data_IF_718621262054
#
_entry.id   IF_718621262054
#
_cell.length_a   1.000
_cell.length_b   1.000
_cell.length_c   1.000
_cell.angle_alpha   90.00
_cell.angle_beta   90.00
_cell.angle_gamma   90.00
#
_symmetry.space_group_name_H-M   'P 1'
#
loop_
_entity.id
_entity.type
_entity.pdbx_description
1 polymer ?
#
# COMPACT_ATOMS: atom_id res chain seq x y z
N UNK A 1 25.55 16.35 -37.09
CA UNK A 1 24.24 16.36 -36.39
C UNK A 1 23.07 15.32 -36.91
N UNK A 2 23.04 13.76 -36.04
CA UNK A 2 21.99 12.85 -35.99
C UNK A 2 20.97 13.16 -35.73
N UNK A 3 19.81 13.87 -36.66
CA UNK A 3 18.35 14.40 -36.75
C UNK A 3 17.57 13.35 -35.78
N UNK A 4 17.64 13.54 -34.30
CA UNK A 4 16.44 12.47 -33.15
C UNK A 4 15.12 12.05 -33.79
N UNK A 5 15.30 11.22 -34.52
CA UNK A 5 14.11 10.56 -35.14
C UNK A 5 12.91 10.79 -33.86
N UNK A 6 11.70 11.58 -33.80
CA UNK A 6 10.92 11.83 -32.79
C UNK A 6 10.21 10.30 -32.66
N UNK A 7 10.00 10.11 -31.64
CA UNK A 7 9.98 8.57 -31.26
C UNK A 7 8.34 8.28 -30.71
N UNK A 8 7.73 8.20 -31.64
CA UNK A 8 5.95 8.12 -31.47
C UNK A 8 5.60 7.01 -30.70
N UNK A 9 5.47 7.37 -29.53
CA UNK A 9 5.13 6.49 -28.26
C UNK A 9 3.30 6.93 -28.13
N UNK A 10 2.78 5.32 -28.63
CA UNK A 10 1.20 5.77 -28.02
C UNK A 10 1.16 4.44 -26.76
N UNK A 11 0.49 5.10 -25.73
CA UNK A 11 0.81 4.95 -24.23
C UNK A 11 -1.20 4.22 -24.21
N UNK A 12 -1.13 3.30 -23.81
CA UNK A 12 -2.59 2.75 -23.66
C UNK A 12 -3.16 3.29 -21.81
N UNK A 13 -4.39 3.61 -21.75
CA UNK A 13 -5.01 3.54 -20.74
C UNK A 13 -4.98 2.41 -19.96
N UNK A 14 -4.55 2.16 -18.62
CA UNK A 14 -4.37 1.23 -18.02
C UNK A 14 -5.96 0.78 -17.05
N UNK A 15 -6.09 -0.19 -17.13
CA UNK A 15 -7.41 -0.58 -16.88
C UNK A 15 -7.33 -1.33 -15.60
N UNK A 16 -8.14 -0.98 -14.30
CA UNK A 16 -8.00 -1.89 -13.05
C UNK A 16 -8.34 -2.97 -13.19
N UNK A 17 -9.29 -3.07 -13.63
CA UNK A 17 -9.85 -4.77 -13.99
C UNK A 17 -8.51 -5.76 -14.37
N UNK A 18 -7.61 -5.05 -14.50
CA UNK A 18 -6.51 -6.19 -15.45
C UNK A 18 -5.50 -6.44 -13.76
N UNK A 19 -5.49 -5.94 -12.63
CA UNK A 19 -5.29 -5.93 -11.40
C UNK A 19 -5.60 -7.21 -10.89
N UNK A 20 -4.63 -8.62 -10.51
CA UNK A 20 -5.14 -9.33 -9.89
C UNK A 20 -5.49 -9.14 -8.18
N UNK A 21 -6.62 -9.88 -7.46
CA UNK A 21 -6.98 -9.85 -6.03
C UNK A 21 -5.73 -10.74 -5.49
N UNK A 22 -4.71 -11.10 -5.80
CA UNK A 22 -3.74 -11.26 -4.86
C UNK A 22 -2.18 -10.46 -5.70
N UNK A 23 -1.79 -9.77 -6.38
CA UNK A 23 -0.95 -8.85 -6.29
C UNK A 23 -0.81 -7.92 -5.55
N UNK A 24 0.53 -7.66 -6.21
CA UNK A 24 1.52 -6.72 -5.37
C UNK A 24 1.91 -5.80 -5.73
N UNK A 25 0.80 -4.03 -5.45
CA UNK A 25 1.09 -2.94 -6.00
C UNK A 25 1.45 -1.85 -5.06
N UNK A 26 2.60 -0.88 -5.61
CA UNK A 26 3.30 -0.13 -5.23
C UNK A 26 2.79 1.08 -5.45
N UNK A 27 2.63 2.25 -4.87
CA UNK A 27 2.21 3.70 -5.24
C UNK A 27 3.36 4.74 -4.66
N UNK A 28 4.70 5.47 -5.26
CA UNK A 28 4.98 6.50 -5.73
C UNK A 28 4.75 7.81 -5.61
N UNK A 29 4.31 8.54 -4.70
CA UNK A 29 4.47 9.51 -5.17
C UNK A 29 4.32 10.70 -4.22
N UNK A 30 4.30 12.01 -4.15
CA UNK A 30 4.37 13.03 -2.95
C UNK A 30 3.29 13.25 -2.38
N UNK A 31 3.29 13.99 -1.31
CA UNK A 31 1.85 14.42 -0.71
C UNK A 31 0.95 15.37 -1.83
N UNK A 32 -0.34 15.62 -1.58
CA UNK A 32 -0.92 16.13 -2.85
C UNK A 32 -0.80 15.53 -4.26
N UNK A 33 -0.36 14.78 -4.07
CA UNK A 33 0.07 13.96 -5.87
C UNK A 33 -1.62 13.45 -6.64
N UNK A 34 -2.08 12.97 -5.64
CA UNK A 34 -3.33 12.10 -5.59
C UNK A 34 -3.35 10.62 -5.49
N UNK A 35 -2.55 10.36 -4.31
CA UNK A 35 -1.86 9.12 -4.08
C UNK A 35 -2.96 7.96 -3.08
N UNK A 36 -3.42 9.22 -2.38
CA UNK A 36 -4.98 8.56 -1.77
C UNK A 36 -5.93 8.14 -2.57
N UNK A 37 -6.57 8.81 -3.19
CA UNK A 37 -7.49 8.84 -4.51
C UNK A 37 -7.08 7.68 -5.46
N UNK A 38 -6.33 7.47 -5.51
CA UNK A 38 -5.49 6.18 -6.93
C UNK A 38 -6.05 5.01 -5.46
N UNK A 39 -5.52 4.86 -4.46
CA UNK A 39 -5.61 3.64 -3.80
C UNK A 39 -6.88 3.24 -3.70
N UNK A 40 -7.65 4.55 -3.47
CA UNK A 40 -9.18 4.34 -2.91
C UNK A 40 -10.17 4.02 -4.28
N UNK A 41 -9.15 3.97 -5.46
CA UNK A 41 -10.28 3.94 -6.88
C UNK A 41 -9.49 1.96 -6.72
N UNK A 42 -8.39 1.79 -6.81
CA UNK A 42 -8.01 0.49 -6.76
C UNK A 42 -8.98 -0.30 -5.82
N UNK A 43 -9.00 0.03 -4.69
CA UNK A 43 -10.02 -0.42 -3.21
C UNK A 43 -11.15 -0.96 -3.86
N UNK A 44 -11.61 0.61 -4.49
CA UNK A 44 -13.36 0.36 -5.13
C UNK A 44 -13.56 -0.91 -6.17
N UNK A 45 -12.70 -1.38 -7.25
CA UNK A 45 -12.33 -2.15 -7.79
C UNK A 45 -12.30 -3.48 -7.63
N UNK A 46 -11.58 -3.54 -5.79
CA UNK A 46 -11.83 -5.03 -5.31
C UNK A 46 -12.20 -5.56 -3.82
N UNK A 47 -13.80 -4.38 -3.87
CA UNK A 47 -14.28 -4.33 -2.74
C UNK A 47 -14.85 -5.72 -2.21
N UNK A 48 -14.80 -6.53 -2.99
CA UNK A 48 -15.63 -8.26 -2.83
C UNK A 48 -14.67 -8.65 -2.10
N UNK A 49 -12.99 -8.71 -1.98
CA UNK A 49 -12.12 -9.06 -1.07
C UNK A 49 -12.78 -9.00 0.27
N UNK A 50 -13.03 -10.18 0.58
CA UNK A 50 -14.00 -10.16 2.33
C UNK A 50 -13.39 -9.70 3.26
N UNK A 51 -12.06 -9.29 3.62
CA UNK A 51 -11.87 -8.89 4.69
C UNK A 51 -9.73 -8.27 4.23
N UNK A 52 -9.26 -7.54 5.36
CA UNK A 52 -7.84 -7.21 5.29
C UNK A 52 -7.63 -6.47 6.40
N UNK A 53 -6.61 -6.08 6.51
CA UNK A 53 -5.90 -5.05 7.12
C UNK A 53 -5.03 -3.51 6.88
N UNK A 54 -5.35 -2.67 7.48
CA UNK A 54 -4.71 -1.09 7.19
C UNK A 54 -3.64 -0.85 8.04
N UNK A 55 -2.60 -0.67 7.73
CA UNK A 55 -1.62 -0.47 8.66
C UNK A 55 -1.05 1.14 8.23
N UNK A 56 -1.28 2.91 8.50
CA UNK A 56 -1.86 3.88 7.83
C UNK A 56 -1.01 4.85 9.13
N UNK A 57 -0.01 5.49 8.93
CA UNK A 57 0.26 6.60 10.08
C UNK A 57 0.13 8.25 10.04
N UNK A 58 -1.22 7.66 8.70
CA UNK A 58 -1.95 9.63 8.72
C UNK A 58 -3.05 9.22 9.30
N UNK A 59 -3.77 8.11 9.51
CA UNK A 59 -5.53 7.66 9.40
C UNK A 59 -5.93 8.33 11.08
N UNK A 60 -5.46 8.75 11.99
CA UNK A 60 -5.74 9.72 12.83
C UNK A 60 -5.64 11.25 13.01
N UNK A 61 -5.42 11.55 11.29
CA UNK A 61 -5.54 12.88 11.23
C UNK A 61 -6.67 12.96 10.19
N UNK A 62 -6.53 12.20 9.21
CA UNK A 62 -7.60 12.35 8.19
C UNK A 62 -8.81 11.33 8.13
N UNK A 63 -8.95 10.60 8.75
CA UNK A 63 -10.24 9.04 8.89
C UNK A 63 -10.32 8.81 7.22
N UNK A 64 -9.46 7.96 6.93
CA UNK A 64 -9.65 7.97 5.51
C UNK A 64 -10.09 6.74 5.15
N UNK A 65 -9.58 5.52 5.64
CA UNK A 65 -10.04 4.16 5.38
C UNK A 65 -10.85 4.22 6.34
N UNK A 66 -11.01 4.62 7.66
CA UNK A 66 -12.39 4.30 7.97
C UNK A 66 -13.65 4.23 7.57
N UNK A 67 -13.55 5.21 6.35
CA UNK A 67 -14.96 5.57 5.43
C UNK A 67 -14.95 3.96 4.76
N UNK A 68 -13.78 3.05 4.21
CA UNK A 68 -13.68 2.10 3.22
C UNK A 68 -13.80 1.10 4.13
N UNK A 69 -12.91 0.99 5.17
CA UNK A 69 -12.52 -0.54 6.16
C UNK A 69 -13.11 -0.19 7.50
N UNK A 70 -13.50 -1.65 8.25
CA UNK A 70 -13.63 -1.49 9.52
C UNK A 70 -12.90 -1.13 10.49
N UNK A 71 -13.26 0.10 11.62
CA UNK A 71 -12.34 0.37 12.50
C UNK A 71 -11.31 0.16 13.26
N UNK A 72 -11.98 -1.48 13.53
CA UNK A 72 -10.94 -2.61 14.15
C UNK A 72 -9.42 -2.98 13.02
N UNK A 73 -9.57 -2.56 12.38
CA UNK A 73 -8.77 -3.19 11.07
C UNK A 73 -8.23 -2.41 10.92
N UNK A 74 -8.22 -1.25 11.27
CA UNK A 74 -7.04 -0.30 10.76
C UNK A 74 -5.93 0.31 12.17
N UNK A 75 -4.38 0.27 11.86
CA UNK A 75 -3.72 0.25 12.96
C UNK A 75 -3.22 1.55 12.73
N UNK A 76 -2.80 2.87 13.99
CA UNK A 76 -2.11 4.03 13.26
C UNK A 76 -0.62 3.99 12.92
N UNK A 77 -0.07 2.77 13.69
CA UNK A 77 1.40 2.39 13.43
C UNK A 77 1.95 1.27 12.79
N UNK A 78 2.62 1.14 12.23
CA UNK A 78 3.24 -0.45 12.03
C UNK A 78 3.86 -1.14 13.46
N UNK A 79 3.74 -2.45 13.13
CA UNK A 79 4.21 -3.54 13.88
C UNK A 79 4.50 -4.56 13.52
N UNK A 80 5.64 -5.00 13.84
CA UNK A 80 5.88 -6.11 13.59
C UNK A 80 4.63 -7.72 13.77
N UNK A 81 4.45 -7.45 14.82
CA UNK A 81 3.26 -8.52 15.89
C UNK A 81 2.04 -8.54 14.98
N UNK A 82 1.44 -7.16 14.62
CA UNK A 82 0.46 -7.00 13.60
C UNK A 82 0.42 -7.77 12.13
N UNK A 83 1.57 -7.45 11.68
CA UNK A 83 1.76 -8.60 10.43
C UNK A 83 2.11 -9.83 10.39
N UNK A 84 2.74 -10.42 11.62
CA UNK A 84 2.54 -11.58 11.89
C UNK A 84 1.18 -11.93 12.11
N UNK A 85 0.65 -11.27 12.95
CA UNK A 85 -0.45 -12.25 12.95
C UNK A 85 -1.46 -13.02 11.79
N UNK A 86 -1.46 -10.96 11.01
CA UNK A 86 -1.98 -11.20 9.62
C UNK A 86 -2.09 -12.52 9.01
N UNK A 87 -0.50 -12.45 8.43
CA UNK A 87 0.19 -14.00 7.65
C UNK A 87 0.07 -15.03 8.56
N UNK A 88 0.03 -15.26 9.92
CA UNK A 88 -0.26 -16.60 10.68
C UNK A 88 -1.66 -17.04 10.21
N UNK A 89 -2.56 -15.74 10.56
CA UNK A 89 -4.37 -15.80 9.80
C UNK A 89 -4.50 -16.86 8.79
N UNK A 90 -3.50 -15.95 7.83
CA UNK A 90 -3.63 -16.45 6.56
C UNK A 90 -3.07 -18.12 6.04
N UNK A 91 -2.00 -18.18 6.13
CA UNK A 91 -1.45 -19.41 6.55
C UNK A 91 -2.56 -20.24 7.47
N UNK A 92 -2.88 -20.06 8.32
CA UNK A 92 -3.94 -20.99 9.19
C UNK A 92 -5.16 -21.36 7.97
N UNK A 93 -5.72 -20.16 7.06
CA UNK A 93 -6.88 -20.42 6.48
C UNK A 93 -6.37 -21.19 5.28
N UNK A 94 -5.17 -21.25 4.58
CA UNK A 94 -4.92 -21.88 3.55
C UNK A 94 -4.54 -23.36 3.81
N UNK A 95 -3.60 -23.73 5.27
CA UNK A 95 -3.46 -24.90 5.88
C UNK A 95 -5.37 -25.77 6.03
N UNK A 96 -6.28 -24.95 6.69
CA UNK A 96 -7.33 -25.34 6.36
C UNK A 96 -8.05 -26.08 5.19
N UNK A 97 -8.59 -25.06 4.25
CA UNK A 97 -8.73 -25.10 2.67
C UNK A 97 -8.06 -26.41 2.26
N UNK A 98 -6.78 -26.76 2.44
CA UNK A 98 -6.14 -27.90 1.87
C UNK A 98 -6.27 -29.45 2.63
N UNK A 99 -6.54 -29.17 3.97
CA UNK A 99 -7.38 -30.26 4.83
C UNK A 99 -8.50 -30.61 3.73
N UNK A 100 -9.53 -29.58 4.03
CA UNK A 100 -11.04 -30.25 3.56
C UNK A 100 -10.81 -30.71 1.65
N UNK A 101 -10.07 -30.19 1.18
CA UNK A 101 -9.98 -30.19 -0.01
C UNK A 101 -9.22 -31.45 -0.39
N UNK A 102 -8.14 -32.39 0.89
CA UNK A 102 -7.42 -33.45 0.64
C UNK A 102 -8.57 -34.23 1.50
N UNK A 103 -9.61 -33.96 2.07
CA UNK A 103 -10.57 -34.79 2.36
C UNK A 103 -11.64 -34.92 1.72
N UNK A 104 -11.77 -34.73 0.38
CA UNK A 104 -12.39 -35.06 -0.43
C UNK A 104 -13.30 -34.24 -0.71
N UNK A 105 -13.37 -33.28 0.13
CA UNK A 105 -14.82 -31.72 0.26
C UNK A 105 -13.98 -30.60 -0.32
N UNK A 106 -15.43 -30.02 -0.88
CA UNK A 106 -15.12 -28.32 -1.47
C UNK A 106 -15.16 -27.20 -0.53
N UNK A 107 -13.79 -26.71 -0.03
CA UNK A 107 -13.98 -25.25 1.52
C UNK A 107 -14.85 -24.51 0.45
N UNK A 108 -15.86 -23.86 1.53
CA UNK A 108 -16.52 -22.61 1.67
C UNK A 108 -16.11 -21.19 1.99
N UNK A 109 -14.53 -21.55 2.42
CA UNK A 109 -13.88 -20.15 3.23
C UNK A 109 -13.17 -19.64 1.79
N UNK A 110 -13.32 -18.38 1.26
CA UNK A 110 -13.10 -17.22 0.54
C UNK A 110 -12.13 -16.99 0.95
N UNK A 111 -10.27 -17.16 0.76
CA UNK A 111 -8.99 -17.10 1.19
C UNK A 111 -8.74 -15.59 1.34
N UNK A 112 -9.32 -14.59 -0.16
CA UNK A 112 -8.98 -13.53 -0.87
C UNK A 112 -8.42 -12.73 0.81
N UNK A 113 -7.53 -11.60 0.99
CA UNK A 113 -7.32 -10.74 1.92
C UNK A 113 -6.65 -9.48 1.22
N UNK A 114 -6.80 -8.32 1.78
CA UNK A 114 -5.77 -7.17 1.61
C UNK A 114 -5.04 -6.71 2.68
N UNK A 115 -3.72 -6.68 2.49
CA UNK A 115 -3.33 -5.75 3.53
C UNK A 115 -2.50 -4.00 2.69
N UNK A 116 -2.70 -3.39 3.75
CA UNK A 116 -2.27 -2.03 3.07
C UNK A 116 -1.16 -1.44 4.01
N UNK A 117 -0.18 -0.82 3.30
CA UNK A 117 1.18 -0.04 3.83
C UNK A 117 1.22 1.16 4.03
N UNK A 118 0.04 1.62 4.19
CA UNK A 118 -0.11 3.41 3.66
C UNK A 118 0.84 4.37 4.59
N UNK A 119 2.15 5.14 3.60
CA UNK A 119 2.69 5.84 4.41
C UNK A 119 3.94 5.20 5.30
N UNK A 120 4.55 3.97 6.46
CA UNK A 120 4.95 3.69 6.84
C UNK A 120 6.71 4.18 6.61
N UNK A 121 7.01 4.76 5.51
CA UNK A 121 8.09 4.70 6.08
C UNK A 121 9.02 6.10 7.12
N UNK A 122 8.16 6.21 7.92
CA UNK A 122 9.01 6.84 9.19
C UNK A 122 9.51 5.81 9.70
N UNK A 123 9.04 4.58 9.68
CA UNK A 123 10.06 3.35 10.42
C UNK A 123 10.23 2.26 9.39
N UNK A 124 11.69 2.60 9.29
CA UNK A 124 12.38 1.76 8.40
C UNK A 124 12.12 0.30 8.50
N UNK A 125 11.66 -0.43 9.85
CA UNK A 125 11.95 -1.51 10.62
C UNK A 125 11.09 -2.93 9.34
N UNK A 126 10.02 -2.02 8.88
CA UNK A 126 8.81 -2.82 7.95
C UNK A 126 9.50 -3.70 6.75
N UNK A 127 10.57 -2.93 6.41
CA UNK A 127 11.39 -3.95 4.94
C UNK A 127 12.13 -4.28 4.76
N UNK A 128 12.70 -4.68 7.01
CA UNK A 128 13.65 -6.05 7.31
C UNK A 128 12.45 -6.97 7.57
N UNK A 129 11.21 -6.92 8.41
CA UNK A 129 10.36 -7.65 8.63
C UNK A 129 10.55 -8.63 8.02
N UNK A 130 10.77 -10.48 8.38
CA UNK A 130 10.24 -11.33 7.61
C UNK A 130 9.13 -11.30 7.36
N UNK A 131 8.32 -11.43 8.13
CA UNK A 131 7.01 -11.58 7.44
C UNK A 131 6.43 -10.23 6.44
N UNK A 132 6.62 -9.10 6.02
CA UNK A 132 6.75 -8.62 5.44
C UNK A 132 6.96 -8.81 3.63
N UNK A 133 8.74 -9.64 4.03
CA UNK A 133 9.07 -10.19 2.65
C UNK A 133 8.46 -11.34 2.62
N UNK A 134 7.61 -12.12 3.44
CA UNK A 134 7.32 -13.12 3.30
C UNK A 134 5.85 -13.61 2.24
N UNK A 135 5.20 -11.82 2.28
CA UNK A 135 4.19 -11.33 1.59
C UNK A 135 4.79 -11.03 0.48
N UNK A 136 5.75 -10.41 0.28
CA UNK A 136 6.45 -10.15 -1.68
C UNK A 136 6.43 -11.06 -1.99
N UNK A 137 7.20 -12.41 -1.33
CA UNK A 137 7.56 -13.63 -2.05
C UNK A 137 6.07 -14.86 -2.11
N UNK A 138 5.29 -14.57 -1.03
CA UNK A 138 4.45 -15.56 -0.86
C UNK A 138 2.96 -14.93 -0.88
N UNK A 139 2.66 -13.93 -1.17
CA UNK A 139 1.33 -13.31 -0.91
C UNK A 139 0.22 -14.24 -1.51
N UNK A 140 1.14 -14.35 -3.39
CA UNK A 140 -0.37 -14.91 -4.39
C UNK A 140 -0.55 -16.31 -3.24
N UNK A 141 0.65 -17.28 -2.75
CA UNK A 141 -0.03 -18.52 -2.14
C UNK A 141 -1.22 -18.25 -1.07
N UNK A 142 -0.72 -17.57 0.05
CA UNK A 142 -1.30 -16.62 0.62
C UNK A 142 -2.71 -16.22 0.64
N UNK A 143 -2.94 -15.90 -1.05
CA UNK A 143 -3.99 -14.65 -1.50
C UNK A 143 -4.37 -13.73 -0.73
N UNK A 144 -3.49 -12.95 -0.63
CA UNK A 144 -2.93 -11.43 -0.10
C UNK A 144 -2.50 -10.49 -1.22
N UNK A 145 -3.68 -9.39 -1.13
CA UNK A 145 -3.86 -7.97 -2.25
C UNK A 145 -2.92 -7.21 -1.03
N UNK A 146 -1.81 -7.16 -1.93
CA UNK A 146 -0.79 -6.14 -0.92
C UNK A 146 -0.59 -5.53 -1.70
N UNK A 147 -0.80 -3.94 -1.00
CA UNK A 147 -0.76 -2.53 -1.27
C UNK A 147 0.62 -1.52 -0.97
N UNK A 148 1.31 -1.11 -1.08
CA UNK A 148 2.22 -0.04 -0.24
C UNK A 148 2.06 1.78 -1.24
N UNK A 149 2.36 2.17 -0.15
CA UNK A 149 1.96 3.70 -1.04
C UNK A 149 3.74 4.10 0.44
N UNK A 150 4.30 4.75 -1.19
CA UNK A 150 5.76 5.31 -0.34
C UNK A 150 5.78 7.16 -1.18
N UNK A 151 6.32 7.67 -0.24
CA UNK A 151 6.76 9.15 -0.71
C UNK A 151 7.86 9.17 -1.38
N UNK A 152 8.75 7.98 -0.92
CA UNK A 152 9.94 7.92 -1.55
C UNK A 152 10.31 6.39 -2.17
N UNK A 153 11.09 6.47 -3.60
CA UNK A 153 11.24 5.62 -4.50
C UNK A 153 12.16 4.60 -3.78
N UNK A 154 12.71 4.44 -2.93
CA UNK A 154 13.99 3.46 -2.61
C UNK A 154 13.35 2.62 -0.91
N UNK A 155 12.43 2.99 -0.68
CA UNK A 155 11.49 2.45 0.41
C UNK A 155 12.05 0.68 0.64
N UNK A 156 11.35 0.20 -0.97
CA UNK A 156 11.53 -1.18 -1.30
C UNK A 156 13.02 -1.70 -1.85
N UNK A 157 13.62 -2.85 -1.02
CA UNK A 157 14.69 -3.53 -1.00
C UNK A 157 14.70 -3.68 -2.83
N UNK A 158 15.78 -4.22 -3.48
CA UNK A 158 15.83 -4.79 -4.77
C UNK A 158 15.12 -6.39 -4.59
N UNK A 159 15.52 -6.97 -3.89
CA UNK A 159 14.85 -8.24 -3.77
C UNK A 159 13.43 -8.61 -3.85
N UNK A 160 12.48 -7.38 -3.29
CA UNK A 160 11.41 -7.38 -3.11
C UNK A 160 10.66 -6.62 -4.22
N UNK A 161 11.30 -5.78 -4.75
CA UNK A 161 10.88 -5.06 -5.56
C UNK A 161 10.77 -6.13 -7.11
N UNK A 162 11.50 -7.20 -7.57
CA UNK A 162 11.71 -8.06 -8.85
C UNK A 162 9.78 -8.86 -8.18
N UNK A 163 9.32 -8.91 -7.07
CA UNK A 163 8.13 -9.31 -6.77
C UNK A 163 7.01 -8.62 -7.13
N UNK A 164 7.11 -7.21 -7.63
CA UNK A 164 5.77 -6.46 -7.49
C UNK A 164 5.26 -6.40 -8.94
N UNK A 165 3.97 -6.42 -8.55
CA UNK A 165 3.41 -6.41 -10.15
C UNK A 165 3.14 -5.44 -10.31
N UNK A 166 2.79 -4.19 -10.32
CA UNK A 166 2.72 -2.99 -10.30
C UNK A 166 2.90 -1.81 -9.55
N UNK A 167 3.59 -0.98 -10.18
CA UNK A 167 4.38 0.20 -10.12
C UNK A 167 3.33 1.46 -10.31
N UNK A 168 2.42 2.26 -10.01
CA UNK A 168 2.02 3.62 -10.16
C UNK A 168 2.93 4.72 -9.50
N UNK A 169 3.33 5.46 -10.64
CA UNK A 169 4.41 6.42 -10.40
C UNK A 169 3.76 7.86 -10.67
N UNK A 170 3.25 8.60 -9.75
CA UNK A 170 2.46 9.96 -9.34
C UNK A 170 4.00 10.86 -9.75
N UNK A 171 3.16 12.46 -10.39
CA UNK A 171 3.95 13.14 -10.58
C UNK A 171 5.06 13.57 -9.42
N UNK A 172 6.78 13.72 -10.13
CA UNK A 172 7.78 14.27 -9.29
C UNK A 172 8.14 15.62 -9.79
N UNK A 173 8.71 16.02 -9.45
CA UNK A 173 9.15 17.50 -10.11
C UNK A 173 10.86 17.54 -10.17
N UNK A 174 11.42 16.98 -8.74
CA UNK A 174 12.60 16.80 -8.57
C UNK A 174 13.52 15.46 -9.42
N UNK A 175 14.28 15.85 -10.57
CA UNK A 175 15.33 15.38 -11.26
C UNK A 175 16.15 13.84 -10.57
N UNK A 176 16.45 14.14 -9.46
CA UNK A 176 17.24 13.29 -8.30
C UNK A 176 16.51 12.09 -7.95
N UNK A 177 14.99 12.36 -7.58
CA UNK A 177 14.01 11.16 -7.40
C UNK A 177 13.58 10.70 -8.72
N UNK A 178 13.80 11.86 -9.88
CA UNK A 178 12.84 10.78 -10.83
C UNK A 178 14.11 9.85 -11.56
N UNK A 179 15.46 10.20 -11.33
CA UNK A 179 16.48 9.10 -11.73
C UNK A 179 16.70 8.50 -10.67
N UNK A 180 16.51 8.46 -9.55
CA UNK A 180 15.67 7.08 -8.51
C UNK A 180 14.88 6.22 -9.14
N UNK A 181 13.67 7.05 -9.19
CA UNK A 181 12.47 6.16 -9.84
C UNK A 181 12.69 5.43 -10.99
N UNK A 182 13.33 6.03 -12.15
CA UNK A 182 14.22 5.53 -13.14
C UNK A 182 15.07 4.28 -13.09
N UNK A 183 16.19 4.41 -12.47
CA UNK A 183 16.96 3.32 -11.55
C UNK A 183 16.26 2.16 -11.19
N UNK A 184 15.02 2.24 -9.88
CA UNK A 184 14.59 1.40 -9.80
C UNK A 184 13.38 0.71 -10.42
N UNK A 185 12.10 1.56 -11.15
CA UNK A 185 11.15 1.03 -11.92
C UNK A 185 10.85 1.37 -13.06
N UNK A 186 12.24 2.18 -13.91
CA UNK A 186 12.05 2.63 -15.08
C UNK A 186 12.48 2.14 -16.19
N UNK A 187 13.15 0.34 -15.82
CA UNK A 187 14.45 -0.13 -16.21
C UNK A 187 13.63 -0.20 -17.72
N UNK A 188 12.45 -0.61 -18.27
CA UNK A 188 11.92 -0.67 -19.28
C UNK A 188 12.11 0.34 -20.57
N UNK A 189 12.65 2.16 -19.97
CA UNK A 189 12.58 2.66 -21.07
C UNK A 189 13.77 2.83 -21.27
N UNK A 190 13.91 3.21 -22.57
CA UNK A 190 15.21 3.06 -22.91
C UNK A 190 16.15 4.26 -22.75
N UNK A 191 15.92 5.30 -22.47
CA UNK A 191 17.20 6.64 -21.35
C UNK A 191 16.51 7.11 -20.70
N UNK A 192 17.09 7.66 -19.12
CA UNK A 192 16.37 9.01 -18.28
C UNK A 192 15.77 9.74 -19.24
N UNK A 193 16.31 10.22 -20.11
CA UNK A 193 15.88 11.82 -20.70
C UNK A 193 14.22 11.29 -21.03
N UNK A 194 14.10 9.98 -21.80
CA UNK A 194 12.95 9.58 -22.74
C UNK A 194 11.94 9.33 -21.27
N UNK A 195 12.13 8.67 -20.55
CA UNK A 195 11.60 8.50 -18.98
C UNK A 195 11.12 10.00 -18.17
N UNK A 196 11.85 11.01 -18.22
CA UNK A 196 11.24 12.11 -17.84
C UNK A 196 10.47 12.89 -18.56
N UNK A 197 10.80 12.86 -20.37
CA UNK A 197 9.37 12.99 -21.02
C UNK A 197 8.11 12.72 -21.23
N UNK A 198 8.04 11.30 -21.10
CA UNK A 198 7.22 10.28 -20.41
C UNK A 198 6.33 10.79 -19.21
N UNK A 199 6.92 11.02 -18.47
CA UNK A 199 6.57 11.53 -17.03
C UNK A 199 5.76 13.20 -16.92
N UNK A 200 6.71 14.03 -17.82
CA UNK A 200 6.15 15.09 -17.81
C UNK A 200 4.62 15.26 -18.67
N UNK A 201 4.13 14.33 -19.41
CA UNK A 201 3.12 13.89 -20.60
C UNK A 201 2.04 13.00 -19.24
N UNK A 202 2.60 12.20 -18.88
CA UNK A 202 1.59 11.60 -18.36
C UNK A 202 0.99 11.21 -16.92
N UNK A 203 1.79 12.67 -16.53
CA UNK A 203 1.50 13.01 -14.44
C UNK A 203 1.30 14.13 -14.32
N UNK A 204 0.94 14.54 -15.07
CA UNK A 204 0.42 16.17 -14.91
C UNK A 204 -1.50 15.94 -14.69
N UNK A 205 -2.25 16.62 -13.90
CA UNK A 205 -3.51 16.75 -13.83
C UNK A 205 -3.83 15.51 -12.87
N UNK A 206 -2.78 14.71 -11.68
CA UNK A 206 -3.65 13.69 -11.06
C UNK A 206 -3.44 12.68 -11.80
N UNK A 207 -2.75 12.76 -13.19
CA UNK A 207 -2.83 11.20 -13.73
C UNK A 207 -1.13 10.60 -13.03
N UNK A 208 -1.22 9.37 -13.41
CA UNK A 208 0.28 8.13 -12.91
C UNK A 208 0.74 7.80 -14.23
N UNK A 209 1.30 7.46 -14.46
CA UNK A 209 2.40 6.52 -15.27
C UNK A 209 2.33 5.07 -14.19
N UNK A 210 1.64 4.06 -15.11
CA UNK A 210 1.82 2.40 -14.92
C UNK A 210 2.96 1.78 -15.27
N UNK A 211 3.73 1.12 -14.39
CA UNK A 211 4.65 -0.12 -14.84
C UNK A 211 3.86 -1.28 -14.38
N UNK A 212 3.41 -2.39 -15.51
CA UNK A 212 3.21 -3.76 -15.47
C UNK A 212 4.47 -4.71 -15.41
N UNK A 213 4.30 -5.07 -14.55
CA UNK A 213 5.74 -6.50 -14.33
C UNK A 213 5.14 -7.71 -14.88
N UNK A 214 3.74 -7.52 -14.82
CA UNK A 214 2.55 -8.85 -15.10
C UNK A 214 2.89 -9.73 -16.94
N UNK A 215 3.61 -8.56 -17.53
CA UNK A 215 3.44 -9.07 -18.93
C UNK A 215 4.49 -9.76 -18.90
N UNK A 216 4.27 -10.61 -20.09
CA UNK A 216 5.24 -11.70 -21.18
C UNK A 216 6.06 -10.92 -22.33
N UNK A 217 5.52 -9.64 -22.77
CA UNK A 217 5.58 -8.76 -23.68
C UNK A 217 7.15 -7.99 -23.36
N UNK A 218 8.23 -8.13 -24.01
CA UNK A 218 9.38 -7.17 -23.90
C UNK A 218 9.08 -5.48 -24.26
N UNK A 219 8.13 -5.56 -24.80
CA UNK A 219 7.87 -4.13 -25.66
C UNK A 219 7.32 -3.27 -24.49
N UNK A 220 7.55 -1.46 -25.00
CA UNK A 220 7.69 -0.72 -23.49
C UNK A 220 5.78 -0.40 -23.91
N UNK A 221 5.11 -0.65 -25.06
CA UNK A 221 3.64 -0.02 -24.72
C UNK A 221 3.02 -1.23 -24.66
N UNK A 222 3.25 -2.54 -24.23
CA UNK A 222 2.63 -3.57 -22.93
C UNK A 222 3.22 -3.57 -21.22
N UNK A 223 3.81 -2.44 -21.56
CA UNK A 223 4.56 -2.53 -20.02
C UNK A 223 4.27 -1.36 -19.62
N UNK A 224 4.11 -0.19 -20.00
CA UNK A 224 3.97 1.20 -19.57
C UNK A 224 2.56 1.61 -20.16
N UNK A 225 1.89 2.07 -18.89
CA UNK A 225 0.47 3.11 -19.44
C UNK A 225 0.22 4.14 -18.48
N UNK A 226 -0.67 4.59 -19.46
CA UNK A 226 -1.36 6.22 -18.61
C UNK A 226 -2.21 5.46 -17.41
N UNK A 227 -2.81 6.29 -16.26
CA UNK A 227 -3.72 6.32 -15.84
C UNK A 227 -4.03 7.68 -14.83
N UNK A 228 -5.26 8.02 -14.81
CA UNK A 228 -6.60 8.40 -13.92
C UNK A 228 -7.30 8.32 -13.17
N UNK A 229 -6.89 8.38 -11.79
CA UNK A 229 -7.70 7.87 -10.83
C UNK A 229 -9.50 8.49 -11.05
N UNK A 230 -10.22 7.55 -10.88
CA UNK A 230 -12.02 7.49 -10.97
C UNK A 230 -12.61 7.78 -9.93
N UNK A 231 -13.43 9.31 -9.63
CA UNK A 231 -13.92 9.30 -8.30
C UNK A 231 -15.14 8.25 -8.42
N UNK A 232 -15.34 7.50 -7.09
CA UNK A 232 -16.30 7.03 -6.37
C UNK A 232 -17.14 7.64 -5.53
N UNK A 233 -18.13 6.90 -5.51
CA UNK A 233 -19.10 7.42 -4.26
C UNK A 233 -18.65 7.04 -3.03
N UNK A 234 -19.17 6.75 -1.94
CA UNK A 234 -19.12 5.90 -0.76
C UNK A 234 -19.54 4.59 -1.06
N UNK A 235 -18.56 3.41 -0.71
CA UNK A 235 -18.18 2.37 -0.50
C UNK A 235 -17.80 1.62 0.59
N UNK A 236 -18.14 0.29 0.93
CA UNK A 236 -17.54 -0.45 1.90
C UNK A 236 -16.39 -1.63 1.24
N UNK A 237 -15.65 -1.80 1.33
CA UNK A 237 -14.91 -3.41 1.39
C UNK A 237 -14.90 -4.33 2.18
N UNK A 238 -14.79 -5.87 1.93
CA UNK A 238 -15.10 -6.60 2.95
C UNK A 238 -16.42 -7.03 2.84
N UNK A 239 -16.86 -8.63 3.45
CA UNK A 239 -17.64 -8.99 3.75
C UNK A 239 -18.93 -8.66 4.83
N UNK A 240 -20.03 -8.82 5.17
CA UNK A 240 -20.53 -8.21 5.91
C UNK A 240 -20.27 -8.43 7.72
N UNK A 241 -20.21 -9.69 7.51
CA UNK A 241 -19.09 -10.66 9.15
C UNK A 241 -18.02 -9.48 9.26
N UNK A 242 -17.01 -8.95 8.77
CA UNK A 242 -16.01 -7.96 8.68
C UNK A 242 -16.56 -7.16 9.61
N UNK A 243 -17.32 -6.50 9.09
CA UNK A 243 -17.93 -4.93 9.53
C UNK A 243 -18.99 -5.37 10.72
N UNK A 244 -19.26 -6.72 11.08
CA UNK A 244 -20.10 -6.89 12.14
C UNK A 244 -19.34 -7.46 12.97
N UNK A 245 -18.01 -7.89 12.79
CA UNK A 245 -17.19 -8.40 13.88
C UNK A 245 -16.64 -7.03 15.04
N UNK A 246 -16.31 -6.20 13.32
CA UNK A 246 -15.81 -4.75 14.24
C UNK A 246 -16.13 -4.33 14.72
N UNK A 247 -17.56 -3.73 14.66
CA UNK A 247 -19.05 -3.12 15.49
C UNK A 247 -18.44 -3.71 16.41
N UNK A 248 -19.01 -4.96 16.68
CA UNK A 248 -18.98 -5.84 18.38
C UNK A 248 -17.77 -5.38 19.29
N UNK A 249 -16.70 -5.51 18.54
CA UNK A 249 -15.25 -5.33 19.24
C UNK A 249 -14.52 -4.17 19.42
N UNK A 250 -14.78 -3.06 18.41
CA UNK A 250 -14.36 -1.91 18.73
C UNK A 250 -14.04 -1.29 19.59
N UNK A 251 -14.83 -1.07 20.61
CA UNK A 251 -15.24 -0.38 21.50
C UNK A 251 -14.28 -1.10 23.23
N UNK A 252 -14.18 -2.49 22.81
CA UNK A 252 -13.43 -2.95 23.90
C UNK A 252 -11.68 -2.81 23.44
N UNK A 253 -11.83 -2.96 22.52
CA UNK A 253 -10.23 -2.50 22.09
C UNK A 253 -10.07 -0.95 22.10
N UNK A 254 -10.58 -0.07 21.56
CA UNK A 254 -10.47 1.47 22.23
C UNK A 254 -10.23 1.40 23.90
N UNK A 255 -11.13 0.92 24.14
CA UNK A 255 -10.81 1.18 25.39
C UNK A 255 -10.15 0.35 26.78
N UNK A 256 -9.26 -0.01 25.98
CA UNK A 256 -8.20 -1.38 26.34
C UNK A 256 -6.81 -0.37 26.10
N UNK A 257 -7.03 0.49 24.93
CA UNK A 257 -5.80 0.87 24.49
C UNK A 257 -5.52 2.76 25.31
N UNK A 258 -7.12 3.14 25.82
CA UNK A 258 -6.86 4.20 26.52
C UNK A 258 -6.71 3.39 27.97
N UNK A 259 -6.92 2.52 28.53
CA UNK A 259 -6.23 2.52 29.89
C UNK A 259 -4.90 1.84 29.66
N UNK A 260 -4.44 1.88 28.65
CA UNK A 260 -3.05 1.93 28.71
C UNK A 260 -1.88 2.89 28.49
N UNK A 261 -2.35 3.85 28.29
CA UNK A 261 -1.56 5.15 27.87
C UNK A 261 -2.75 6.46 29.27
N UNK A 262 -1.81 6.71 30.39
CA UNK A 262 -2.10 7.51 31.42
C UNK A 262 -1.57 8.98 31.13
N UNK A 263 -2.00 9.77 30.52
CA UNK A 263 -1.83 10.92 30.13
C UNK A 263 -0.97 11.60 31.16
N UNK A 264 -1.54 11.76 32.49
CA UNK A 264 -1.16 12.12 33.91
C UNK A 264 0.16 11.70 34.11
N UNK A 265 0.37 10.21 34.26
CA UNK A 265 1.71 9.36 34.02
C UNK A 265 3.23 10.06 34.51
N UNK A 266 3.18 11.15 33.12
CA UNK A 266 4.66 11.94 32.98
C UNK A 266 4.29 13.39 33.69
N UNK A 267 3.04 13.79 34.36
CA UNK A 267 3.16 15.20 35.25
C UNK A 267 3.40 14.47 36.95
N UNK A 268 3.60 13.11 37.00
CA UNK A 268 3.96 12.26 38.56
C UNK A 268 5.36 12.62 38.53
N UNK A 269 6.20 12.60 38.02
CA UNK A 269 8.10 12.67 38.17
C UNK A 269 7.70 14.28 39.01
N UNK A 270 7.91 14.14 40.43
CA UNK A 270 8.36 15.19 41.35
C UNK A 270 9.55 15.48 41.60
N UNK A 271 10.43 15.90 40.68
CA UNK A 271 11.23 16.69 40.34
C UNK A 271 11.60 17.68 41.49
N UNK A 272 12.61 17.67 42.24
CA UNK A 272 12.89 18.88 43.30
C UNK A 272 12.42 20.41 42.29
N UNK A 273 11.35 21.44 43.12
CA UNK A 273 11.11 22.61 42.40
C UNK A 273 12.11 23.39 42.71
N UNK A 274 12.84 23.58 41.21
CA UNK A 274 13.36 24.88 41.16
C UNK A 274 12.88 26.19 41.37
N UNK A 275 13.36 26.74 42.65
CA UNK A 275 12.64 28.33 42.56
C UNK A 275 13.58 28.85 42.57
N UNK A 276 13.60 29.90 41.10
CA UNK A 276 14.86 31.23 40.91
C UNK A 276 14.51 32.32 41.55
N UNK A 277 15.25 32.81 41.94
CA UNK A 277 14.88 34.11 42.64
C UNK A 277 15.57 35.12 41.87
N UNK A 278 15.37 35.75 40.68
CA UNK A 278 15.98 36.71 40.28
C UNK A 278 16.72 37.93 41.22
N UNK A 279 18.18 37.63 40.73
CA UNK A 279 18.20 39.17 41.78
C UNK A 279 18.32 40.45 41.25
N UNK A 280 18.03 41.29 41.65
CA UNK A 280 18.30 43.02 40.72
C UNK A 280 19.66 43.68 40.65
#
# INVERSE_FOLDING_TARGET
>A
MAASAAMNLQLKKFSMTQIPEDAVCIFIGRRRTGKSTLVRDVLFHHKTIPLGTVISGTEESNDFYKKMVPPLFIHGAYSPLIVQNYVNRQKLIMKKIMTEQNGGGQSRIDPRSFLILDDCLYDDTWTRDLNVRYLFLNGRWVKVFFLITMQYPLGVPPVLRTNVDYVFILREPYLNNRKRIYENYGSAFPSFEFFCQVMDQCTQNYECLVVSNNTQSNKLEDIIFWYKAEMHGDFRIGAPEFWSHSAAHYMEAETAESNKYDPSAGQRLKGPQITIRKAQ
#
